data_IF_296839047080
#
_entry.id   IF_296839047080
#
_cell.length_a   1.000
_cell.length_b   1.000
_cell.length_c   1.000
_cell.angle_alpha   90.00
_cell.angle_beta   90.00
_cell.angle_gamma   90.00
#
_symmetry.space_group_name_H-M   'P 1'
#
loop_
_entity.id
_entity.type
_entity.pdbx_description
1 polymer ?
#
# COMPACT_ATOMS: atom_id res chain seq x y z
N UNK A 1 -22.21 -20.68 11.05
CA UNK A 1 -22.55 -19.39 11.65
C UNK A 1 -23.58 -20.28 11.76
N UNK A 2 -24.89 -20.89 11.20
CA UNK A 2 -25.91 -21.25 11.26
C UNK A 2 -25.68 -22.32 12.28
N UNK A 3 -24.46 -23.09 12.01
CA UNK A 3 -24.83 -24.24 13.40
C UNK A 3 -24.44 -24.04 14.69
N UNK A 4 -23.68 -22.82 14.95
CA UNK A 4 -23.39 -22.24 15.89
C UNK A 4 -24.46 -21.41 16.60
N UNK A 5 -25.02 -20.61 15.82
CA UNK A 5 -26.54 -20.04 16.17
C UNK A 5 -27.86 -20.89 16.40
N UNK A 6 -27.33 -22.34 16.42
CA UNK A 6 -28.74 -23.25 17.17
C UNK A 6 -29.87 -23.22 16.37
N UNK A 7 -29.59 -22.55 14.84
CA UNK A 7 -30.23 -22.69 13.89
C UNK A 7 -30.97 -24.09 13.06
N UNK A 8 -31.52 -25.33 13.02
CA UNK A 8 -31.52 -26.44 12.61
C UNK A 8 -31.87 -26.61 11.22
N UNK A 9 -30.74 -27.23 10.71
CA UNK A 9 -30.45 -27.70 9.31
C UNK A 9 -31.71 -28.01 8.67
N UNK A 10 -32.19 -26.91 7.45
CA UNK A 10 -32.96 -26.84 6.35
C UNK A 10 -32.44 -27.41 5.16
N UNK A 11 -33.52 -28.29 4.47
CA UNK A 11 -32.80 -28.66 2.56
C UNK A 11 -32.21 -28.01 2.05
N UNK A 12 -33.01 -26.41 2.45
CA UNK A 12 -32.70 -25.39 0.97
C UNK A 12 -31.09 -24.57 1.10
N UNK A 13 -30.54 -24.38 2.33
CA UNK A 13 -29.06 -24.14 2.53
C UNK A 13 -28.04 -25.15 1.98
N UNK A 14 -27.09 -24.69 1.57
CA UNK A 14 -26.07 -25.23 1.07
C UNK A 14 -25.19 -25.66 2.28
N UNK A 15 -24.64 -27.14 2.83
CA UNK A 15 -23.84 -27.37 3.75
C UNK A 15 -22.44 -26.64 3.89
N UNK A 16 -21.95 -25.66 2.62
CA UNK A 16 -20.76 -24.97 2.92
C UNK A 16 -21.48 -23.94 3.60
N UNK A 17 -22.34 -22.99 3.21
CA UNK A 17 -22.83 -21.73 3.84
C UNK A 17 -23.12 -22.11 5.49
N UNK A 18 -23.54 -23.23 5.95
CA UNK A 18 -24.25 -23.72 7.03
C UNK A 18 -22.76 -24.31 8.17
N UNK A 19 -21.76 -24.52 7.61
CA UNK A 19 -20.47 -24.88 8.59
C UNK A 19 -19.80 -23.80 8.36
N UNK A 20 -19.95 -22.75 7.54
CA UNK A 20 -18.62 -21.66 7.52
C UNK A 20 -18.82 -20.97 8.79
N UNK A 21 -17.75 -20.84 9.43
CA UNK A 21 -16.88 -19.44 10.47
C UNK A 21 -17.55 -18.41 10.97
N UNK A 22 -17.80 -17.26 11.29
CA UNK A 22 -18.35 -16.02 11.47
C UNK A 22 -16.72 -15.00 10.81
N UNK A 23 -15.69 -15.53 10.73
CA UNK A 23 -14.42 -15.03 10.43
C UNK A 23 -14.74 -15.21 8.81
N UNK A 24 -14.84 -16.56 8.30
CA UNK A 24 -15.01 -17.30 6.88
C UNK A 24 -15.98 -16.25 6.14
N UNK A 25 -16.98 -16.02 6.84
CA UNK A 25 -17.63 -15.02 6.19
C UNK A 25 -17.92 -13.73 6.36
N UNK A 26 -17.32 -12.91 7.14
CA UNK A 26 -16.77 -11.62 6.97
C UNK A 26 -15.54 -11.56 6.23
N UNK A 27 -15.27 -12.16 6.00
CA UNK A 27 -13.45 -12.74 4.94
C UNK A 27 -14.00 -12.74 3.16
N UNK A 28 -15.38 -13.51 3.30
CA UNK A 28 -16.14 -13.26 1.76
C UNK A 28 -16.79 -12.18 1.55
N UNK A 29 -17.65 -11.61 2.56
CA UNK A 29 -18.34 -10.39 2.23
C UNK A 29 -17.22 -9.48 2.07
N UNK A 30 -15.89 -9.29 2.66
CA UNK A 30 -15.13 -8.24 2.49
C UNK A 30 -14.53 -7.98 1.19
N UNK A 31 -14.63 -9.24 0.76
CA UNK A 31 -13.42 -9.70 -0.55
C UNK A 31 -14.35 -9.36 -1.77
N UNK A 32 -15.89 -9.66 -1.76
CA UNK A 32 -16.76 -9.09 -2.47
C UNK A 32 -17.10 -7.90 -2.83
N UNK A 33 -16.86 -6.87 -1.88
CA UNK A 33 -17.27 -5.30 -1.57
C UNK A 33 -15.76 -5.22 -2.06
N UNK A 34 -14.85 -5.44 -2.05
CA UNK A 34 -13.75 -4.94 -2.20
C UNK A 34 -13.58 -5.11 -3.97
N UNK A 35 -13.96 -6.49 -4.41
CA UNK A 35 -13.91 -6.93 -5.63
C UNK A 35 -14.88 -6.22 -6.78
N UNK A 36 -15.79 -5.77 -6.48
CA UNK A 36 -16.91 -5.03 -7.05
C UNK A 36 -16.59 -3.50 -7.06
N UNK A 37 -15.81 -2.85 -6.13
CA UNK A 37 -15.16 -1.52 -5.77
C UNK A 37 -14.01 -1.32 -7.11
N UNK A 38 -13.27 -2.00 -7.04
CA UNK A 38 -12.34 -2.48 -7.86
C UNK A 38 -12.49 -2.69 -9.27
N UNK A 39 -13.49 -3.01 -9.47
CA UNK A 39 -14.13 -3.24 -10.77
C UNK A 39 -15.09 -2.15 -11.34
N UNK A 40 -15.85 -1.21 -10.51
CA UNK A 40 -16.44 -0.04 -10.52
C UNK A 40 -15.32 0.61 -10.85
N UNK A 41 -14.66 0.81 -10.27
CA UNK A 41 -13.43 2.10 -10.16
C UNK A 41 -13.06 2.21 -11.05
N UNK A 42 -12.24 1.00 -11.54
CA UNK A 42 -11.84 0.82 -13.30
C UNK A 42 -12.52 1.47 -14.25
N UNK A 43 -13.64 0.86 -14.27
CA UNK A 43 -14.68 1.41 -15.33
C UNK A 43 -15.30 2.48 -15.38
N UNK A 44 -15.42 3.16 -14.55
CA UNK A 44 -15.45 4.85 -14.13
C UNK A 44 -14.50 5.55 -14.68
N UNK A 45 -12.71 5.00 -14.47
CA UNK A 45 -11.49 5.30 -14.74
C UNK A 45 -11.49 5.36 -16.53
N UNK A 46 -11.88 4.43 -16.67
CA UNK A 46 -11.92 3.99 -18.22
C UNK A 46 -12.69 4.76 -19.06
N UNK A 47 -13.95 5.36 -18.80
CA UNK A 47 -14.76 5.84 -18.95
C UNK A 47 -14.68 7.50 -19.11
N UNK A 48 -14.34 8.13 -17.66
CA UNK A 48 -13.80 9.41 -17.48
C UNK A 48 -12.74 9.54 -18.84
N UNK A 49 -11.24 8.58 -18.80
CA UNK A 49 -10.50 9.02 -19.41
C UNK A 49 -11.16 9.33 -21.54
N UNK A 50 -11.75 8.05 -21.62
CA UNK A 50 -12.21 8.05 -23.37
C UNK A 50 -13.36 9.41 -23.30
N UNK A 51 -13.90 10.09 -22.71
CA UNK A 51 -15.12 11.02 -22.77
C UNK A 51 -13.85 12.19 -23.22
N UNK A 52 -12.45 12.15 -21.89
CA UNK A 52 -11.16 13.45 -22.55
C UNK A 52 -10.45 12.89 -24.01
N UNK A 53 -10.58 11.80 -24.47
CA UNK A 53 -9.71 11.30 -25.69
C UNK A 53 -8.39 11.32 -25.31
N UNK A 54 -8.59 10.65 -24.16
CA UNK A 54 -7.01 9.62 -23.56
C UNK A 54 -6.70 8.51 -23.72
N UNK A 55 -5.37 8.15 -24.00
CA UNK A 55 -4.91 6.57 -23.52
C UNK A 55 -5.55 6.11 -22.44
N UNK A 56 -6.25 5.41 -22.54
CA UNK A 56 -6.95 4.19 -21.26
C UNK A 56 -5.86 3.74 -20.65
N UNK A 57 -4.73 3.04 -21.13
CA UNK A 57 -3.46 2.35 -20.98
C UNK A 57 -2.86 2.52 -19.68
N UNK A 58 -2.22 4.04 -19.61
CA UNK A 58 -1.95 5.24 -18.47
C UNK A 58 -2.69 4.83 -17.61
N UNK A 59 -3.67 4.99 -17.22
CA UNK A 59 -4.36 4.63 -15.84
C UNK A 59 -4.30 2.83 -15.31
N UNK A 60 -4.69 2.41 -16.38
CA UNK A 60 -4.06 1.03 -15.51
C UNK A 60 -2.95 1.00 -15.06
N UNK A 61 -2.33 1.30 -15.78
CA UNK A 61 -0.80 1.09 -15.04
C UNK A 61 -0.29 1.61 -14.09
N UNK A 62 -1.20 2.39 -13.26
CA UNK A 62 -1.28 3.04 -12.11
C UNK A 62 -1.85 1.58 -10.84
N UNK A 63 -1.97 0.97 -11.51
CA UNK A 63 -3.12 -0.27 -10.73
C UNK A 63 -1.98 -1.42 -10.59
N UNK A 64 -0.84 -1.22 -11.55
CA UNK A 64 0.21 -2.50 -11.52
C UNK A 64 1.11 -2.56 -10.29
N UNK A 65 1.35 -0.93 -9.02
CA UNK A 65 2.19 -0.93 -8.28
C UNK A 65 1.26 -1.81 -6.39
N UNK A 66 -0.10 -1.81 -6.92
CA UNK A 66 -0.29 -2.75 -6.18
C UNK A 66 -0.98 -4.23 -6.93
N UNK A 67 -1.26 -4.40 -7.51
CA UNK A 67 -1.02 -5.73 -7.67
C UNK A 67 0.46 -6.48 -7.74
N UNK A 68 1.15 -5.75 -7.77
CA UNK A 68 2.85 -6.45 -7.56
C UNK A 68 3.22 -6.47 -6.03
N UNK A 69 2.79 -5.13 -5.08
CA UNK A 69 3.12 -5.14 -4.02
C UNK A 69 1.72 -6.47 -3.58
N UNK A 70 1.01 -6.98 -3.88
CA UNK A 70 -0.05 -8.02 -3.25
C UNK A 70 0.16 -9.00 -3.52
N UNK A 71 0.78 -9.55 -4.87
CA UNK A 71 1.48 -10.79 -5.28
C UNK A 71 3.00 -11.55 -4.68
N UNK A 72 3.35 -9.82 -4.37
CA UNK A 72 5.13 -9.88 -3.34
C UNK A 72 4.49 -10.43 -2.05
N UNK A 73 3.87 -9.68 -1.51
CA UNK A 73 3.59 -10.27 0.22
C UNK A 73 3.17 -11.94 -0.10
N UNK A 74 1.95 -12.25 -0.60
CA UNK A 74 1.37 -13.40 -1.01
C UNK A 74 2.55 -14.67 -1.19
N UNK A 75 3.41 -14.75 -2.26
CA UNK A 75 4.65 -15.56 -2.22
C UNK A 75 5.35 -15.40 -1.23
N UNK A 76 5.88 -14.34 -0.50
CA UNK A 76 6.61 -14.11 0.16
C UNK A 76 6.03 -14.81 1.71
N UNK A 77 4.50 -14.90 1.96
CA UNK A 77 3.94 -15.58 3.34
C UNK A 77 4.17 -16.92 2.40
N UNK A 78 4.00 -17.64 1.68
CA UNK A 78 3.60 -18.87 1.52
C UNK A 78 5.11 -19.46 1.36
N UNK A 79 6.20 -18.66 1.13
CA UNK A 79 7.64 -19.36 1.22
C UNK A 79 8.13 -19.52 2.83
N UNK A 80 7.83 -18.42 3.56
CA UNK A 80 7.63 -18.36 5.26
C UNK A 80 6.81 -18.60 6.04
N UNK A 81 5.95 -20.04 6.57
CA UNK A 81 5.13 -20.63 7.17
C UNK A 81 5.31 -20.15 8.73
N UNK A 82 6.38 -19.84 9.01
CA UNK A 82 6.85 -19.93 10.41
C UNK A 82 6.67 -17.98 10.54
N UNK A 83 6.43 -17.27 9.87
CA UNK A 83 6.06 -16.30 10.07
C UNK A 83 4.59 -16.18 10.04
N UNK A 84 3.75 -17.09 8.94
CA UNK A 84 1.93 -16.90 9.54
C UNK A 84 1.96 -17.06 10.70
N UNK A 85 2.72 -17.85 11.38
CA UNK A 85 2.01 -18.85 12.39
C UNK A 85 2.20 -18.03 13.73
N UNK A 86 3.43 -17.58 14.04
CA UNK A 86 4.59 -16.95 15.05
C UNK A 86 4.58 -15.39 14.84
N UNK A 87 3.96 -14.32 13.83
CA UNK A 87 4.50 -13.45 13.65
C UNK A 87 3.62 -12.33 13.00
N UNK A 88 2.39 -13.14 12.45
CA UNK A 88 1.43 -12.21 11.84
C UNK A 88 1.24 -10.74 12.32
N UNK A 89 1.48 -10.47 13.52
CA UNK A 89 0.90 -9.58 13.99
C UNK A 89 2.03 -8.22 13.54
N UNK A 90 2.75 -8.44 13.54
CA UNK A 90 4.21 -7.28 13.33
C UNK A 90 4.42 -7.27 11.63
N UNK A 91 3.82 -8.59 11.20
CA UNK A 91 3.86 -8.31 9.76
C UNK A 91 2.63 -7.67 9.17
N UNK A 92 1.69 -8.03 9.85
CA UNK A 92 0.34 -7.10 9.34
C UNK A 92 0.43 -5.47 9.67
N UNK A 93 0.92 -5.15 10.73
CA UNK A 93 1.47 -3.78 10.85
C UNK A 93 2.13 -3.21 9.66
N UNK A 94 3.63 -4.32 9.16
CA UNK A 94 4.09 -3.65 8.15
C UNK A 94 3.20 -3.69 6.63
N UNK A 95 2.46 -4.39 6.42
CA UNK A 95 1.54 -4.15 5.38
C UNK A 95 0.67 -3.29 5.28
N UNK A 96 -0.15 -3.08 6.44
CA UNK A 96 -1.00 -2.10 6.64
C UNK A 96 -0.24 -0.60 6.27
N UNK A 97 0.73 -0.28 6.92
CA UNK A 97 1.51 0.95 6.82
C UNK A 97 1.84 0.95 5.78
N UNK A 98 2.58 -0.02 4.46
CA UNK A 98 3.12 0.24 3.46
C UNK A 98 1.55 0.28 2.41
N UNK A 99 0.38 -0.26 2.69
CA UNK A 99 -0.34 0.11 1.93
C UNK A 99 -1.07 1.57 2.20
N UNK A 100 -0.89 2.23 3.32
CA UNK A 100 -1.47 3.50 4.28
C UNK A 100 -0.27 4.25 3.11
N UNK A 101 1.21 4.30 3.08
CA UNK A 101 2.19 4.84 2.14
C UNK A 101 1.66 4.92 0.67
N UNK A 102 1.45 3.98 0.50
CA UNK A 102 1.16 4.22 -0.75
C UNK A 102 0.17 4.96 -1.59
N UNK A 103 -1.28 4.64 -0.81
CA UNK A 103 -2.48 5.55 -0.41
C UNK A 103 -2.28 6.73 -0.26
N UNK A 104 -0.97 7.39 0.14
CA UNK A 104 -0.92 8.65 0.91
C UNK A 104 -0.39 9.31 -0.46
N UNK A 105 0.69 8.80 -0.48
CA UNK A 105 1.63 9.45 -1.87
C UNK A 105 0.22 9.58 -2.97
N UNK A 106 -0.67 8.72 -3.36
CA UNK A 106 -1.92 8.99 -4.63
C UNK A 106 -2.73 9.77 -4.10
N UNK A 107 -3.01 10.68 -3.02
CA UNK A 107 -3.41 11.50 -2.30
C UNK A 107 -2.70 12.58 -2.55
N UNK A 108 -1.28 12.67 -2.13
CA UNK A 108 -0.40 13.97 -2.34
C UNK A 108 -0.42 14.56 -3.69
N UNK A 109 -0.32 13.39 -4.65
CA UNK A 109 -0.22 13.45 -6.02
C UNK A 109 -1.53 14.27 -6.33
N UNK A 110 -1.98 13.66 -6.07
CA UNK A 110 -3.73 14.11 -6.79
C UNK A 110 -3.84 15.91 -6.10
N UNK A 111 -3.57 15.85 -5.32
CA UNK A 111 -3.95 17.65 -4.25
C UNK A 111 -3.30 18.13 -4.83
N UNK A 112 -1.28 18.11 -4.88
CA UNK A 112 -0.81 19.04 -5.23
C UNK A 112 -0.24 19.21 -6.69
N UNK A 113 -1.15 18.26 -7.47
CA UNK A 113 -0.80 18.57 -8.85
C UNK A 113 0.73 18.45 -9.11
N UNK A 114 0.64 17.00 -8.53
CA UNK A 114 2.16 16.27 -8.63
C UNK A 114 2.31 15.14 -9.43
N UNK A 115 3.78 14.89 -10.52
CA UNK A 115 3.52 13.14 -11.18
C UNK A 115 2.87 12.15 -10.20
N UNK A 116 2.20 11.25 -11.19
CA UNK A 116 1.75 10.35 -10.30
C UNK A 116 2.73 9.14 -9.61
N UNK A 117 2.96 8.66 -8.66
CA UNK A 117 4.02 7.70 -7.98
C UNK A 117 3.74 6.14 -8.30
N UNK A 118 4.94 5.59 -9.08
CA UNK A 118 4.70 4.43 -9.60
C UNK A 118 5.42 3.42 -8.45
N UNK A 119 6.20 4.18 -7.76
CA UNK A 119 7.37 3.52 -6.70
C UNK A 119 6.80 3.29 -5.47
N UNK A 120 6.79 2.53 -4.33
CA UNK A 120 6.54 2.58 -3.49
C UNK A 120 7.85 1.55 -2.38
N UNK A 121 8.91 2.72 -2.11
CA UNK A 121 9.94 2.13 -1.21
C UNK A 121 10.21 1.27 -0.07
N UNK A 122 8.95 1.05 0.28
CA UNK A 122 8.47 0.18 1.67
C UNK A 122 8.54 -1.29 1.03
N UNK A 123 8.30 -1.24 -0.44
CA UNK A 123 8.63 -2.81 -1.27
C UNK A 123 10.14 -3.47 -1.11
N UNK A 124 11.06 -2.36 -0.83
CA UNK A 124 12.58 -2.60 -1.13
C UNK A 124 12.69 -3.84 0.01
N UNK A 125 12.33 -3.69 1.79
CA UNK A 125 12.62 -4.36 2.56
C UNK A 125 11.76 -6.06 2.27
N UNK A 126 10.94 -5.97 1.85
CA UNK A 126 9.91 -6.80 1.42
C UNK A 126 10.65 -8.01 0.15
N UNK A 127 10.93 -7.14 -0.90
CA UNK A 127 11.81 -7.70 -2.18
C UNK A 127 12.77 -8.34 -2.01
N UNK A 128 13.98 -7.83 -0.46
CA UNK A 128 14.62 -8.69 0.23
C UNK A 128 14.40 -9.64 0.92
N UNK A 129 13.36 -9.49 1.83
CA UNK A 129 13.16 -10.91 2.26
C UNK A 129 12.50 -11.70 1.62
N UNK A 130 11.94 -11.52 0.44
CA UNK A 130 11.82 -12.81 -0.50
C UNK A 130 12.49 -13.05 -1.41
N UNK A 131 13.70 -12.46 -1.54
CA UNK A 131 14.83 -12.95 -2.64
C UNK A 131 15.71 -13.80 -1.82
N UNK A 132 15.72 -13.33 -0.60
CA UNK A 132 16.70 -14.30 0.51
C UNK A 132 15.74 -15.84 0.36
N UNK A 133 14.82 -16.09 0.56
CA UNK A 133 14.07 -16.90 1.17
C UNK A 133 14.09 -17.69 -0.23
N UNK A 134 14.17 -17.30 -1.37
CA UNK A 134 14.42 -17.74 -2.81
C UNK A 134 15.51 -18.70 -2.79
N UNK A 135 16.50 -18.26 -1.93
CA UNK A 135 17.71 -18.97 -2.21
C UNK A 135 17.82 -20.37 -1.86
N UNK A 136 17.65 -20.73 -0.48
CA UNK A 136 17.15 -22.21 -0.07
C UNK A 136 16.34 -22.95 -0.96
N UNK A 137 15.61 -22.50 -2.29
CA UNK A 137 14.49 -23.23 -2.52
C UNK A 137 14.83 -23.77 -3.60
N UNK A 138 16.06 -22.55 -4.50
CA UNK A 138 17.10 -22.59 -5.74
C UNK A 138 17.93 -23.58 -5.39
N UNK A 139 18.72 -23.39 -4.40
CA UNK A 139 19.82 -24.91 -3.87
C UNK A 139 19.34 -26.05 -3.53
N UNK A 140 18.21 -26.58 -3.21
CA UNK A 140 17.74 -27.78 -3.29
C UNK A 140 16.61 -28.15 -4.45
N UNK A 141 16.42 -27.18 -5.61
CA UNK A 141 15.91 -27.85 -6.70
C UNK A 141 17.10 -27.73 -7.93
N UNK A 142 17.79 -27.03 -7.94
CA UNK A 142 18.97 -26.54 -9.25
C UNK A 142 20.50 -26.28 -8.20
N UNK A 143 20.54 -27.28 -7.47
CA UNK A 143 21.78 -27.05 -6.59
C UNK A 143 22.65 -25.38 -6.82
N UNK A 144 22.73 -24.40 -7.31
CA UNK A 144 22.83 -23.56 -7.20
C UNK A 144 21.95 -22.29 -6.37
N UNK A 145 22.32 -21.61 -5.24
CA UNK A 145 21.86 -21.09 -4.34
C UNK A 145 22.29 -20.73 -3.26
N UNK A 146 22.46 -19.57 -2.68
CA UNK A 146 23.25 -18.84 -1.27
C UNK A 146 22.20 -19.03 -0.11
N UNK A 147 23.20 -19.65 1.18
CA UNK A 147 22.75 -19.76 1.89
C UNK A 147 22.05 -18.61 2.80
N UNK A 148 20.38 -19.11 3.50
CA UNK A 148 19.03 -18.16 4.05
C UNK A 148 20.04 -17.48 4.96
N UNK A 149 20.00 -16.35 5.06
CA UNK A 149 20.58 -15.49 6.35
C UNK A 149 19.44 -15.44 7.60
N UNK A 150 18.05 -15.96 7.11
CA UNK A 150 16.97 -16.01 7.55
C UNK A 150 16.62 -17.33 8.07
N UNK A 151 17.28 -18.24 8.22
CA UNK A 151 17.05 -19.89 8.16
C UNK A 151 16.53 -19.85 9.95
N UNK A 152 17.19 -19.49 10.74
CA UNK A 152 17.15 -19.14 11.91
C UNK A 152 15.62 -18.82 12.45
N UNK A 153 15.31 -19.30 13.33
CA UNK A 153 13.70 -18.71 13.79
C UNK A 153 13.86 -17.40 14.67
N UNK A 154 14.80 -17.24 15.10
CA UNK A 154 15.22 -15.60 16.40
C UNK A 154 15.88 -15.27 15.13
N UNK A 155 16.29 -14.78 13.83
CA UNK A 155 16.63 -13.85 13.20
C UNK A 155 15.94 -13.83 11.65
N UNK A 156 14.67 -14.55 12.26
CA UNK A 156 13.66 -14.07 11.16
C UNK A 156 12.80 -13.22 11.96
N UNK A 157 12.31 -13.16 13.44
CA UNK A 157 11.46 -12.23 14.26
C UNK A 157 12.14 -11.11 14.19
N UNK A 158 13.62 -11.22 14.37
CA UNK A 158 14.46 -9.67 14.52
C UNK A 158 14.08 -9.06 12.87
N UNK A 159 14.34 -10.00 11.91
CA UNK A 159 14.23 -9.07 10.35
C UNK A 159 12.09 -8.87 10.85
N UNK A 160 11.89 -9.35 11.04
CA UNK A 160 10.28 -9.18 10.79
C UNK A 160 10.12 -7.25 11.43
N UNK A 161 10.52 -7.52 12.69
CA UNK A 161 10.72 -6.24 13.37
C UNK A 161 11.60 -4.84 12.82
N UNK A 162 12.50 -5.24 12.32
CA UNK A 162 13.18 -4.29 11.58
C UNK A 162 12.72 -3.69 10.55
N UNK A 163 11.94 -4.02 10.09
CA UNK A 163 11.30 -4.33 8.49
C UNK A 163 10.01 -3.21 9.52
N UNK A 164 9.08 -3.32 10.73
CA UNK A 164 8.07 -2.86 10.76
C UNK A 164 8.78 -1.26 11.62
N UNK A 165 9.49 -1.73 11.94
CA UNK A 165 11.18 -0.36 12.47
C UNK A 165 11.13 0.83 11.21
N UNK A 166 11.53 0.25 9.97
CA UNK A 166 12.04 0.69 8.99
C UNK A 166 10.81 1.56 8.28
N UNK A 167 9.83 0.63 8.21
CA UNK A 167 8.30 1.19 7.60
C UNK A 167 8.03 2.36 8.13
N UNK A 168 7.67 2.22 10.02
CA UNK A 168 7.29 3.25 11.06
C UNK A 168 8.09 4.83 10.95
N UNK A 169 9.96 4.43 10.29
CA UNK A 169 10.31 5.26 10.25
C UNK A 169 10.51 6.29 8.65
N UNK A 170 10.32 5.22 7.75
CA UNK A 170 9.51 6.22 6.71
C UNK A 170 8.29 6.37 6.69
N UNK A 171 7.44 6.30 6.82
CA UNK A 171 6.00 6.35 7.43
C UNK A 171 5.93 7.87 8.19
N UNK A 172 7.10 7.79 9.13
CA UNK A 172 7.05 9.00 9.75
C UNK A 172 7.71 10.26 9.69
N UNK A 173 8.35 10.02 8.61
CA UNK A 173 9.24 11.02 7.52
C UNK A 173 7.62 11.84 6.66
N UNK A 174 7.09 10.74 5.99
CA UNK A 174 6.44 11.12 4.95
C UNK A 174 4.90 11.99 5.58
N UNK A 175 4.81 11.78 6.75
CA UNK A 175 3.61 12.40 7.37
C UNK A 175 3.68 13.82 7.17
N UNK A 176 4.82 14.24 7.63
CA UNK A 176 5.68 15.81 7.88
C UNK A 176 5.61 16.47 6.60
N UNK A 177 6.35 15.15 5.30
CA UNK A 177 6.51 15.86 3.62
C UNK A 177 4.87 16.15 3.46
N UNK A 178 3.66 15.30 3.56
CA UNK A 178 2.57 15.29 3.35
C UNK A 178 1.48 16.78 3.85
N UNK A 179 2.14 16.92 5.00
CA UNK A 179 1.78 18.30 5.68
C UNK A 179 2.41 19.69 5.01
N UNK A 180 3.27 19.46 5.40
CA UNK A 180 4.21 20.67 4.18
C UNK A 180 4.08 20.73 3.21
N UNK A 181 3.93 19.84 1.93
CA UNK A 181 3.67 19.98 0.52
C UNK A 181 2.23 20.50 0.78
N UNK A 182 1.29 19.98 1.20
CA UNK A 182 0.02 20.86 1.46
C UNK A 182 -0.44 22.02 1.91
N UNK A 183 0.49 22.30 2.57
CA UNK A 183 0.42 23.28 2.89
C UNK A 183 0.80 24.71 2.16
N UNK A 184 2.04 24.63 1.43
CA UNK A 184 2.82 24.97 0.35
C UNK A 184 2.08 25.07 -0.89
N UNK A 185 1.00 23.85 -1.19
CA UNK A 185 0.06 23.96 -2.10
C UNK A 185 -1.23 25.20 -2.34
N UNK A 186 -1.23 25.18 -1.12
CA UNK A 186 -2.80 25.61 -0.71
C UNK A 186 -2.36 26.91 0.24
N UNK A 187 -1.06 27.70 0.11
CA UNK A 187 -0.35 28.82 0.90
C UNK A 187 -1.24 28.87 2.41
N UNK A 188 -1.18 28.09 3.00
CA UNK A 188 -1.89 27.77 4.62
C UNK A 188 -0.76 27.17 5.42
N UNK A 189 -0.24 27.55 6.64
CA UNK A 189 0.69 26.87 7.30
C UNK A 189 0.10 26.43 8.68
N UNK A 190 0.41 25.26 8.34
CA UNK A 190 0.04 24.36 9.67
C UNK A 190 1.01 24.36 11.06
N UNK A 191 2.49 24.47 10.43
CA UNK A 191 3.38 24.23 11.73
C UNK A 191 4.46 25.42 11.70
N UNK A 192 4.10 26.38 10.85
CA UNK A 192 5.06 27.40 11.21
C UNK A 192 3.84 28.83 10.65
N UNK A 193 4.31 30.01 11.70
CA UNK A 193 3.88 31.65 10.96
C UNK A 193 3.67 31.96 10.19
N UNK A 194 3.00 32.13 9.37
CA UNK A 194 2.88 33.25 7.70
C UNK A 194 3.47 34.68 8.75
N UNK A 195 4.54 35.39 8.23
CA UNK A 195 4.81 36.54 7.90
C UNK A 195 4.68 36.84 7.06
N UNK A 196 3.67 38.32 6.61
CA UNK A 196 3.50 38.65 5.35
C UNK A 196 4.90 39.49 4.77
N UNK A 197 5.55 38.78 3.71
CA UNK A 197 6.27 39.21 3.29
C UNK A 197 5.96 41.08 2.76
N UNK A 198 6.26 42.17 3.23
CA UNK A 198 6.22 43.10 2.85
C UNK A 198 6.39 43.21 1.49
N UNK A 199 5.13 44.16 1.16
CA UNK A 199 5.23 44.33 -0.69
C UNK A 199 6.14 45.21 -0.68
N UNK A 200 7.42 45.20 -1.11
CA UNK A 200 8.47 45.90 -1.98
C UNK A 200 7.57 46.86 -2.78
N UNK A 201 7.75 48.25 -2.30
CA UNK A 201 7.16 49.19 -3.02
C UNK A 201 7.60 49.50 -4.27
N UNK A 202 6.51 49.17 -5.21
CA UNK A 202 6.73 48.95 -6.65
C UNK A 202 7.66 50.43 -7.09
N UNK A 203 8.75 50.21 -7.09
CA UNK A 203 9.61 51.07 -8.00
C UNK A 203 8.66 51.79 -9.25
N UNK A 204 8.66 53.22 -9.43
CA UNK A 204 7.99 53.66 -10.77
C UNK A 204 9.29 54.28 -11.30
N UNK A 205 9.62 53.31 -11.66
CA UNK A 205 10.35 53.58 -13.13
C UNK A 205 9.89 55.00 -14.24
N UNK A 206 10.23 55.89 -13.93
CA UNK A 206 10.30 56.92 -14.36
C UNK A 206 11.24 56.71 -15.47
N UNK A 207 10.49 56.83 -16.75
CA UNK A 207 10.71 57.22 -18.38
C UNK A 207 10.20 58.45 -18.39
N UNK A 208 11.21 59.82 -18.11
CA UNK A 208 10.34 61.13 -18.57
C UNK A 208 10.89 61.37 -20.10
N UNK A 209 10.07 61.60 -20.59
CA UNK A 209 10.50 62.21 -22.62
C UNK A 209 11.49 62.65 -22.68
N UNK A 210 12.22 62.21 -23.69
CA UNK A 210 12.78 62.63 -24.63
C UNK A 210 13.24 62.04 -26.11
#
# INVERSE_FOLDING_TARGET
>A
MLRTLGIQEHAFIPSFIYELAFNEINILQGSLVLFINIFQSSRNVIKARHLRGENARGALLGLLPLLITWMLITAYLRLNPEILYNHLVPFLIFVGLMNAYSVGQIITAHLAQMPFPYFNILVLPLAFGFYDSLGPILHNKFGMGWPSILETTSYQTSYCLCMVGFALGIYGSFVVDVIVTICDYLDIWCLTIKYPREKEPLAFISKKNT
#
